data_IF_201698234795
#
_entry.id   IF_201698234795
#
_cell.length_a   1.000
_cell.length_b   1.000
_cell.length_c   1.000
_cell.angle_alpha   90.00
_cell.angle_beta   90.00
_cell.angle_gamma   90.00
#
_symmetry.space_group_name_H-M   'P 1'
#
loop_
_entity.id
_entity.type
_entity.pdbx_description
1 polymer ?
#
# COMPACT_ATOMS: atom_id res chain seq x y z
N UNK A 1 34.10 7.64 -13.38
CA UNK A 1 35.28 6.81 -13.59
C UNK A 1 33.95 5.69 -14.30
N UNK A 2 34.49 4.13 -14.75
CA UNK A 2 33.99 3.35 -15.50
C UNK A 2 33.31 2.31 -14.18
N UNK A 3 31.88 1.64 -15.12
CA UNK A 3 31.44 0.74 -13.26
C UNK A 3 31.80 -0.18 -12.32
N UNK A 4 33.04 -0.99 -13.71
CA UNK A 4 34.23 -1.73 -12.75
C UNK A 4 34.96 -0.95 -12.29
N UNK A 5 35.72 0.23 -12.59
CA UNK A 5 36.43 0.85 -11.21
C UNK A 5 35.80 1.14 -10.34
N UNK A 6 34.21 1.90 -10.05
CA UNK A 6 33.75 1.97 -9.29
C UNK A 6 33.20 1.53 -8.21
N UNK A 7 32.78 0.13 -8.98
CA UNK A 7 32.54 -1.34 -7.91
C UNK A 7 33.91 -1.80 -7.17
N UNK A 8 35.43 -1.50 -7.98
CA UNK A 8 36.50 -2.53 -7.54
C UNK A 8 36.58 -1.38 -6.07
N UNK A 9 36.45 -0.08 -6.51
CA UNK A 9 36.78 0.14 -4.75
C UNK A 9 36.13 0.39 -3.91
N UNK A 10 34.46 0.18 -4.12
CA UNK A 10 33.86 -0.36 -3.01
C UNK A 10 33.77 -1.85 -2.88
N UNK A 11 34.13 -2.74 -3.87
CA UNK A 11 34.71 -3.71 -2.94
C UNK A 11 36.15 -3.77 -2.16
N UNK A 12 36.69 -2.91 -2.39
CA UNK A 12 37.96 -2.99 -1.61
C UNK A 12 39.30 -3.83 -2.64
N UNK A 13 38.95 -3.87 -3.69
CA UNK A 13 39.70 -4.94 -4.36
C UNK A 13 40.35 -4.11 -5.81
N UNK A 14 41.44 -4.58 -6.71
CA UNK A 14 41.63 -4.35 -7.65
C UNK A 14 40.87 -4.53 -8.93
N UNK A 15 40.65 -3.56 -10.26
CA UNK A 15 39.83 -4.05 -11.26
C UNK A 15 40.39 -5.45 -11.88
N UNK A 16 41.53 -5.53 -11.94
CA UNK A 16 41.44 -7.03 -11.90
C UNK A 16 40.92 -8.23 -10.88
N UNK A 17 41.16 -7.78 -10.37
CA UNK A 17 40.00 -8.51 -8.56
C UNK A 17 38.47 -8.55 -9.29
N UNK A 18 37.88 -7.44 -9.55
CA UNK A 18 36.42 -7.46 -9.89
C UNK A 18 35.91 -8.10 -11.15
N UNK A 19 37.18 -8.16 -12.28
CA UNK A 19 37.11 -9.23 -13.41
C UNK A 19 36.94 -10.51 -12.69
N UNK A 20 37.84 -11.02 -11.53
CA UNK A 20 38.07 -12.38 -11.94
C UNK A 20 36.53 -12.75 -10.24
N UNK A 21 36.21 -11.69 -10.03
CA UNK A 21 35.15 -11.93 -9.00
C UNK A 21 33.72 -11.90 -10.12
N UNK A 22 33.57 -11.55 -10.78
CA UNK A 22 32.61 -11.24 -11.84
C UNK A 22 32.59 -12.47 -13.03
N UNK A 23 33.69 -13.22 -13.06
CA UNK A 23 33.69 -14.61 -13.69
C UNK A 23 33.40 -15.89 -12.41
N UNK A 24 33.72 -15.46 -11.22
CA UNK A 24 33.17 -16.51 -10.53
C UNK A 24 31.90 -16.47 -10.01
N UNK A 25 31.08 -15.16 -10.59
CA UNK A 25 29.21 -15.14 -10.10
C UNK A 25 29.40 -14.82 -8.77
N UNK A 26 29.92 -14.10 -8.58
CA UNK A 26 29.93 -13.81 -6.60
C UNK A 26 28.19 -12.87 -6.81
N UNK A 27 27.59 -13.21 -5.57
CA UNK A 27 26.10 -12.87 -5.50
C UNK A 27 26.28 -10.80 -5.10
N UNK A 28 27.51 -10.52 -4.82
CA UNK A 28 27.00 -9.37 -4.10
C UNK A 28 27.68 -8.70 -5.38
N UNK A 29 28.19 -8.86 -6.70
CA UNK A 29 28.38 -8.12 -7.89
C UNK A 29 26.98 -8.26 -8.57
N UNK A 30 26.33 -9.37 -8.53
CA UNK A 30 24.90 -9.35 -8.74
C UNK A 30 23.92 -8.07 -8.49
N UNK A 31 24.04 -8.19 -6.88
CA UNK A 31 23.36 -7.39 -6.25
C UNK A 31 23.86 -6.08 -6.61
N UNK A 32 25.12 -5.19 -6.54
CA UNK A 32 25.38 -4.22 -7.07
C UNK A 32 25.02 -3.42 -8.72
N UNK A 33 25.11 -4.64 -9.62
CA UNK A 33 25.09 -4.50 -10.97
C UNK A 33 23.20 -4.58 -11.03
N UNK A 34 22.68 -5.10 -10.20
CA UNK A 34 21.15 -5.17 -10.89
C UNK A 34 20.42 -3.65 -9.77
N UNK A 35 21.02 -3.45 -8.43
CA UNK A 35 20.15 -2.16 -7.85
C UNK A 35 20.52 -0.90 -8.22
N UNK A 36 22.31 -0.82 -8.79
CA UNK A 36 22.65 0.35 -8.51
C UNK A 36 23.28 0.74 -9.82
N UNK A 37 22.63 2.04 -10.10
CA UNK A 37 23.51 2.63 -11.71
C UNK A 37 25.20 2.73 -10.93
N UNK A 38 26.21 3.08 -11.63
CA UNK A 38 27.33 3.41 -11.77
C UNK A 38 27.08 5.19 -10.57
N UNK A 39 26.37 5.92 -10.98
CA UNK A 39 26.35 7.16 -10.63
C UNK A 39 25.68 6.90 -9.24
N UNK A 40 24.91 6.00 -8.56
CA UNK A 40 24.80 5.71 -7.52
C UNK A 40 26.00 5.09 -6.47
N UNK A 41 26.55 4.54 -7.24
CA UNK A 41 27.84 4.38 -6.93
C UNK A 41 28.70 4.61 -6.47
N UNK A 42 28.93 5.97 -7.87
CA UNK A 42 30.22 7.02 -7.17
C UNK A 42 29.37 8.04 -6.42
N UNK A 43 28.13 8.43 -5.81
CA UNK A 43 27.81 9.04 -5.60
C UNK A 43 27.87 8.48 -3.90
N UNK A 44 28.08 6.97 -3.24
CA UNK A 44 28.19 6.19 -2.07
C UNK A 44 29.98 6.37 -2.06
N UNK A 45 30.52 6.34 -2.99
CA UNK A 45 32.09 6.56 -2.58
C UNK A 45 32.31 7.99 -2.03
N UNK A 46 31.42 8.73 -2.68
CA UNK A 46 31.68 10.32 -2.02
C UNK A 46 31.59 10.80 -0.74
N UNK A 47 30.21 10.21 -0.36
CA UNK A 47 28.93 10.74 0.46
C UNK A 47 28.81 9.97 1.94
N UNK A 48 28.90 8.00 1.30
CA UNK A 48 28.63 7.39 2.22
C UNK A 48 26.97 6.98 1.95
N UNK A 49 26.25 8.08 1.34
CA UNK A 49 25.31 7.87 0.96
C UNK A 49 24.94 7.58 -0.34
N UNK A 50 23.48 7.33 -0.67
CA UNK A 50 22.53 7.12 -1.82
C UNK A 50 21.51 7.94 -2.06
N UNK A 51 21.38 9.33 -2.56
CA UNK A 51 20.18 10.35 -2.83
C UNK A 51 19.19 9.65 -2.81
N UNK A 52 19.09 8.73 -3.83
CA UNK A 52 17.74 7.90 -4.06
C UNK A 52 17.42 7.34 -2.81
N UNK A 53 18.36 6.59 -2.13
CA UNK A 53 17.71 5.91 -0.62
C UNK A 53 17.05 6.39 0.27
N UNK A 54 17.93 8.15 0.01
CA UNK A 54 17.67 8.63 1.16
C UNK A 54 16.10 9.22 1.22
N UNK A 55 15.68 9.86 0.04
CA UNK A 55 14.72 10.42 -1.00
C UNK A 55 13.65 9.10 -0.39
N UNK A 56 13.80 7.78 -0.32
CA UNK A 56 13.05 6.82 -0.23
C UNK A 56 12.75 7.35 1.15
N UNK A 57 13.21 7.24 2.20
CA UNK A 57 13.17 7.63 3.71
C UNK A 57 12.15 8.83 3.61
N UNK A 58 12.79 9.76 3.07
CA UNK A 58 12.18 10.75 2.95
C UNK A 58 10.69 11.09 2.47
N UNK A 59 10.46 9.89 1.16
CA UNK A 59 8.95 9.78 1.14
C UNK A 59 8.20 8.81 1.96
N UNK A 60 9.05 7.92 2.37
CA UNK A 60 8.52 7.22 3.48
C UNK A 60 7.78 7.73 4.61
N UNK A 61 8.34 8.81 4.92
CA UNK A 61 8.18 9.30 6.24
C UNK A 61 6.72 10.42 5.27
N UNK A 62 6.70 10.98 4.68
CA UNK A 62 5.33 12.10 3.95
C UNK A 62 4.79 10.97 3.54
N UNK A 63 4.81 9.96 3.22
CA UNK A 63 3.34 9.04 3.31
C UNK A 63 2.93 8.70 4.50
N UNK A 64 3.91 8.58 5.58
CA UNK A 64 3.28 7.96 6.41
C UNK A 64 2.63 9.16 7.63
N UNK A 65 2.80 11.00 6.90
CA UNK A 65 2.17 11.58 7.49
C UNK A 65 0.98 11.89 6.47
N UNK A 66 1.24 11.48 5.80
CA UNK A 66 -0.38 12.08 4.50
C UNK A 66 -1.23 10.83 5.12
N UNK A 67 -0.77 9.30 5.15
CA UNK A 67 -1.61 8.45 5.86
C UNK A 67 -2.20 8.30 7.43
N UNK A 68 -1.22 9.35 8.23
CA UNK A 68 -1.91 9.38 9.57
C UNK A 68 -3.13 10.21 9.24
N UNK A 69 -2.74 11.50 8.29
CA UNK A 69 -3.74 12.41 8.39
C UNK A 69 -5.03 11.77 8.22
N UNK A 70 -4.72 11.00 7.14
CA UNK A 70 -5.79 10.46 6.51
C UNK A 70 -6.65 9.38 7.47
N UNK A 71 -6.02 8.66 7.98
CA UNK A 71 -6.25 7.11 8.74
C UNK A 71 -6.91 7.77 9.74
N UNK A 72 -6.55 9.30 10.54
CA UNK A 72 -7.12 9.92 11.81
C UNK A 72 -8.75 10.45 10.88
N UNK A 73 -8.44 10.83 10.26
CA UNK A 73 -9.87 11.74 9.98
C UNK A 73 -10.89 11.02 9.39
N UNK A 74 -10.66 9.65 8.96
CA UNK A 74 -11.70 8.82 8.41
C UNK A 74 -11.76 7.54 9.04
N UNK A 75 -11.02 6.65 10.00
CA UNK A 75 -10.91 5.62 10.38
C UNK A 75 -10.48 5.65 11.86
N UNK A 76 -10.63 6.72 12.58
CA UNK A 76 -10.55 7.04 14.18
C UNK A 76 -11.69 6.72 14.68
N UNK A 77 -12.52 6.78 14.06
CA UNK A 77 -13.96 6.68 14.22
C UNK A 77 -14.77 5.94 15.10
N UNK A 78 -14.55 4.48 14.80
CA UNK A 78 -14.77 3.18 15.47
C UNK A 78 -14.28 1.91 14.77
N UNK A 79 -13.86 0.81 15.54
CA UNK A 79 -13.65 0.18 15.07
C UNK A 79 -14.11 -0.94 13.96
N UNK A 80 -15.89 -0.95 14.33
CA UNK A 80 -16.55 -1.34 13.45
C UNK A 80 -16.63 -1.20 11.89
N UNK A 81 -16.77 0.46 11.49
CA UNK A 81 -15.83 1.41 10.68
C UNK A 81 -15.34 0.36 9.30
N UNK A 82 -13.89 0.23 10.00
CA UNK A 82 -12.76 0.24 9.86
C UNK A 82 -12.70 -1.53 8.70
N UNK A 83 -13.72 -2.46 9.79
CA UNK A 83 -13.76 -3.33 9.22
C UNK A 83 -14.72 -3.62 7.64
N UNK A 84 -16.11 -2.85 7.60
CA UNK A 84 -16.38 -2.88 6.53
C UNK A 84 -15.71 -2.07 5.58
N UNK A 85 -15.08 -1.56 5.92
CA UNK A 85 -14.44 -0.57 4.63
C UNK A 85 -13.62 -1.49 4.06
N UNK A 86 -12.39 -2.34 4.95
CA UNK A 86 -11.63 -2.91 4.70
C UNK A 86 -12.07 -4.42 3.73
N UNK A 87 -12.86 -4.72 4.13
CA UNK A 87 -13.62 -5.94 3.50
C UNK A 87 -14.73 -5.28 2.06
N UNK A 88 -15.09 -4.60 1.99
CA UNK A 88 -15.16 -3.78 0.57
C UNK A 88 -14.05 -3.67 0.34
N UNK A 89 -13.36 -2.89 0.18
CA UNK A 89 -12.05 -2.57 -0.69
C UNK A 89 -11.03 -4.25 -1.01
N UNK A 90 -11.10 -4.92 -0.49
CA UNK A 90 -10.75 -6.51 -0.88
C UNK A 90 -11.60 -7.14 -1.57
N UNK A 91 -13.09 -6.99 -1.68
CA UNK A 91 -13.73 -7.62 -2.40
C UNK A 91 -13.99 -6.84 -3.57
N UNK A 92 -14.19 -5.92 -4.03
CA UNK A 92 -13.89 -5.06 -5.15
C UNK A 92 -12.26 -4.50 -5.91
N UNK A 93 -11.46 -4.96 -5.13
CA UNK A 93 -9.73 -4.86 -5.10
C UNK A 93 -9.95 -4.65 -6.70
N UNK A 94 -10.11 -5.35 -7.89
CA UNK A 94 -9.84 -5.99 -9.12
C UNK A 94 -10.51 -4.56 -9.71
N UNK A 95 -11.85 -3.97 -9.59
CA UNK A 95 -12.45 -3.43 -9.96
C UNK A 95 -12.14 -2.04 -9.49
N UNK A 96 -11.65 -1.73 -8.46
CA UNK A 96 -11.56 -0.26 -7.06
C UNK A 96 -9.90 0.05 -8.66
N UNK A 97 -8.87 -1.06 -8.46
CA UNK A 97 -8.09 -0.71 -9.04
C UNK A 97 -8.14 0.28 -11.06
N UNK A 98 -9.34 -0.46 -11.63
CA UNK A 98 -9.65 0.32 -12.51
C UNK A 98 -10.45 1.43 -12.28
N UNK A 99 -10.73 2.35 -11.48
CA UNK A 99 -11.09 3.68 -11.09
C UNK A 99 -9.80 4.49 -11.27
N UNK A 100 -10.14 5.73 -11.62
CA UNK A 100 -9.20 6.70 -12.08
C UNK A 100 -9.58 7.97 -11.17
N UNK A 101 -8.84 7.96 -10.30
CA UNK A 101 -9.01 9.53 -9.18
C UNK A 101 -9.62 10.70 -9.71
N UNK A 102 -9.30 11.04 -10.74
CA UNK A 102 -10.09 12.10 -11.26
C UNK A 102 -11.06 12.39 -12.10
N UNK A 103 -11.68 10.98 -12.63
CA UNK A 103 -12.86 10.86 -12.78
C UNK A 103 -13.73 11.01 -11.38
N UNK A 104 -14.08 12.15 -10.79
CA UNK A 104 -14.93 11.77 -9.23
C UNK A 104 -16.26 11.07 -10.11
N UNK A 105 -17.42 12.18 -11.23
CA UNK A 105 -18.47 11.67 -10.78
C UNK A 105 -18.66 10.17 -11.77
N UNK A 106 -17.94 9.97 -12.38
CA UNK A 106 -17.89 8.50 -13.08
C UNK A 106 -17.66 7.16 -11.83
N UNK A 107 -17.02 7.65 -11.25
CA UNK A 107 -16.25 6.49 -10.03
C UNK A 107 -17.29 6.74 -9.12
N UNK A 108 -17.97 7.94 -8.82
CA UNK A 108 -18.90 7.89 -7.84
C UNK A 108 -20.17 6.83 -8.10
N UNK A 109 -20.51 6.86 -9.30
CA UNK A 109 -21.03 5.76 -10.25
C UNK A 109 -20.84 4.83 -9.95
N UNK A 110 -19.83 4.29 -10.00
CA UNK A 110 -19.42 2.42 -10.13
C UNK A 110 -19.00 2.19 -8.77
N UNK A 111 -18.71 3.20 -7.59
CA UNK A 111 -18.78 3.02 -6.43
C UNK A 111 -19.84 2.48 -5.40
N UNK A 112 -21.12 3.22 -6.21
CA UNK A 112 -22.56 2.64 -5.34
C UNK A 112 -23.00 1.55 -6.26
N UNK A 113 -22.82 1.12 -7.53
CA UNK A 113 -23.03 -0.26 -7.77
C UNK A 113 -22.72 -1.19 -6.83
N UNK A 114 -20.96 -0.73 -6.86
CA UNK A 114 -20.26 -1.90 -5.79
C UNK A 114 -20.59 -1.97 -4.52
N UNK A 115 -21.35 -0.95 -3.92
CA UNK A 115 -21.98 -0.43 -2.81
C UNK A 115 -23.26 -1.46 -2.38
N UNK A 116 -24.04 -1.08 -3.22
CA UNK A 116 -25.29 -2.01 -3.48
C UNK A 116 -25.65 -3.37 -3.14
N UNK A 117 -23.93 -3.66 -4.61
CA UNK A 117 -23.96 -5.22 -4.34
C UNK A 117 -23.39 -5.69 -3.02
N UNK A 118 -22.32 -5.17 -2.28
CA UNK A 118 -22.03 -5.31 -0.92
C UNK A 118 -23.24 -5.45 -0.04
N UNK A 119 -23.65 -4.16 0.55
CA UNK A 119 -25.00 -4.54 0.80
C UNK A 119 -26.08 -5.88 0.27
N UNK A 120 -25.73 -6.09 -0.53
CA UNK A 120 -26.89 -7.41 -0.96
C UNK A 120 -26.11 -8.76 -0.37
N UNK A 121 -24.47 -8.63 -0.38
CA UNK A 121 -24.15 -9.57 -0.24
C UNK A 121 -24.13 -9.68 1.25
N UNK A 122 -24.11 -8.12 2.17
CA UNK A 122 -24.34 -8.75 3.70
C UNK A 122 -25.65 -9.06 4.36
N UNK A 123 -26.68 -8.81 3.66
CA UNK A 123 -27.85 -9.03 3.77
C UNK A 123 -28.30 -10.40 3.84
N UNK A 124 -27.77 -10.95 2.83
CA UNK A 124 -27.60 -12.81 2.90
C UNK A 124 -26.81 -13.39 4.20
N UNK A 125 -25.42 -12.75 4.09
CA UNK A 125 -24.88 -13.50 5.06
C UNK A 125 -26.08 -12.99 6.81
N UNK A 126 -26.77 -12.10 6.71
CA UNK A 126 -27.36 -11.87 8.20
C UNK A 126 -28.59 -12.26 8.05
N UNK A 127 -29.12 -12.92 7.12
CA UNK A 127 -30.40 -13.72 7.06
C UNK A 127 -29.60 -15.44 7.56
N UNK A 128 -28.69 -15.63 6.75
CA UNK A 128 -27.87 -16.83 7.02
C UNK A 128 -27.41 -17.27 8.69
N UNK A 129 -26.67 -15.97 9.35
CA UNK A 129 -26.18 -15.83 10.26
C UNK A 129 -27.25 -15.60 11.82
N UNK A 130 -27.61 -14.97 11.62
CA UNK A 130 -28.01 -13.96 13.04
C UNK A 130 -29.55 -13.75 12.80
N UNK A 131 -30.40 -13.97 11.87
CA UNK A 131 -31.88 -13.33 11.79
C UNK A 131 -32.03 -12.02 12.50
N UNK A 132 -31.07 -11.25 12.30
CA UNK A 132 -31.45 -9.57 12.90
C UNK A 132 -32.02 -9.15 12.20
N UNK A 133 -32.84 -8.14 12.12
CA UNK A 133 -33.88 -7.28 11.29
C UNK A 133 -32.96 -5.97 10.25
N UNK A 134 -33.20 -6.15 9.30
CA UNK A 134 -32.92 -5.16 7.96
C UNK A 134 -32.21 -4.05 8.42
N UNK A 135 -32.77 -3.14 9.20
CA UNK A 135 -32.79 -2.08 10.39
C UNK A 135 -31.61 -2.31 10.99
N UNK A 136 -30.96 -3.22 11.72
CA UNK A 136 -29.98 -3.53 12.34
C UNK A 136 -28.73 -3.34 11.53
N UNK A 137 -28.88 -3.86 10.32
CA UNK A 137 -27.21 -4.02 9.27
C UNK A 137 -27.37 -2.60 8.88
N UNK A 138 -28.58 -2.08 8.55
CA UNK A 138 -28.57 -0.12 7.98
C UNK A 138 -27.59 0.41 9.06
N UNK A 139 -28.41 0.03 10.19
CA UNK A 139 -27.42 1.33 11.69
C UNK A 139 -26.30 0.92 11.31
N UNK A 140 -25.39 -0.71 11.38
CA UNK A 140 -23.98 -0.46 11.33
C UNK A 140 -23.24 -0.24 9.69
N UNK A 141 -23.80 -0.25 8.63
CA UNK A 141 -23.43 0.09 7.72
C UNK A 141 -23.88 1.60 7.15
N UNK A 142 -24.77 2.36 8.15
CA UNK A 142 -24.41 3.51 7.77
C UNK A 142 -23.81 4.54 7.54
N UNK A 143 -22.76 4.83 8.69
CA UNK A 143 -21.28 5.27 8.33
C UNK A 143 -20.82 5.51 7.22
N UNK A 144 -20.25 3.93 7.06
CA UNK A 144 -19.74 3.70 6.06
C UNK A 144 -20.17 3.70 4.37
N UNK A 145 -21.60 3.48 4.17
CA UNK A 145 -22.00 3.84 3.04
C UNK A 145 -22.43 5.02 2.47
N UNK A 146 -22.44 6.40 3.93
CA UNK A 146 -22.40 7.86 3.69
C UNK A 146 -20.60 8.18 3.28
N UNK A 147 -19.87 7.64 3.81
CA UNK A 147 -18.60 8.22 3.17
C UNK A 147 -18.49 7.75 2.24
N UNK A 148 -19.09 6.12 1.04
CA UNK A 148 -18.81 5.69 0.29
C UNK A 148 -19.48 5.83 -0.62
N UNK A 149 -20.61 6.82 -0.62
CA UNK A 149 -21.78 7.51 -2.04
C UNK A 149 -21.09 9.09 -2.45
N UNK A 150 -20.12 9.39 -1.19
CA UNK A 150 -20.34 10.96 -1.96
C UNK A 150 -18.30 11.11 -1.37
N UNK A 151 -17.19 10.09 -1.90
CA UNK A 151 -15.83 9.96 -1.87
C UNK A 151 -15.20 11.37 -1.86
N UNK A 152 -14.57 11.82 -1.37
CA UNK A 152 -13.68 12.81 -1.25
C UNK A 152 -12.24 12.55 -2.64
N UNK A 153 -12.03 12.93 -3.36
CA UNK A 153 -10.44 13.04 -4.20
C UNK A 153 -9.97 12.05 -3.39
N UNK A 154 -9.42 12.84 -2.23
CA UNK A 154 -8.20 12.36 -1.75
C UNK A 154 -8.17 11.07 -0.70
N UNK A 155 -9.31 10.50 -0.31
CA UNK A 155 -10.37 9.06 -0.11
C UNK A 155 -10.26 8.21 -0.96
N UNK A 156 -10.83 8.85 -2.44
CA UNK A 156 -10.76 7.77 -3.56
C UNK A 156 -9.27 7.89 -4.16
N UNK A 157 -8.39 8.56 -4.28
CA UNK A 157 -6.68 8.62 -4.26
C UNK A 157 -6.23 7.40 -2.69
N UNK A 158 -6.10 7.72 -1.82
CA UNK A 158 -5.85 6.81 -0.83
C UNK A 158 -6.07 5.38 -0.87
N UNK A 159 -7.53 4.85 -1.03
CA UNK A 159 -7.33 3.29 -1.23
C UNK A 159 -7.01 2.86 -2.64
N UNK A 160 -7.24 3.90 -3.61
CA UNK A 160 -6.62 2.82 -5.07
C UNK A 160 -5.22 2.87 -5.04
N UNK A 161 -4.55 3.83 -4.59
CA UNK A 161 -3.27 3.48 -4.58
C UNK A 161 -2.98 2.33 -3.25
N UNK A 162 -3.84 2.31 -1.88
CA UNK A 162 -3.25 1.27 -1.22
C UNK A 162 -3.84 -0.03 -1.96
N UNK A 163 -5.08 -0.68 -2.96
CA UNK A 163 -4.65 -1.62 -3.68
C UNK A 163 -3.95 -2.16 -4.75
N UNK A 164 -3.69 -0.82 -5.53
CA UNK A 164 -2.30 -1.40 -6.48
C UNK A 164 -1.03 -1.21 -5.80
N UNK A 165 -1.28 -0.76 -4.35
CA UNK A 165 0.52 -1.41 -3.75
C UNK A 165 0.05 -2.68 -2.88
N UNK A 166 -1.01 -3.27 -3.01
CA UNK A 166 -1.37 -4.66 -2.49
C UNK A 166 -0.91 -4.38 -0.50
N UNK A 167 -1.57 -3.44 -0.54
CA UNK A 167 -1.97 -2.35 0.99
C UNK A 167 -0.67 -2.52 1.61
N UNK A 168 0.38 -2.85 1.30
CA UNK A 168 1.93 -2.41 1.69
C UNK A 168 1.12 -1.18 2.77
N UNK A 169 1.67 0.30 1.79
CA UNK A 169 1.62 0.85 2.76
C UNK A 169 0.65 1.33 4.03
N UNK A 170 -0.26 1.01 4.03
CA UNK A 170 -0.91 0.88 5.30
C UNK A 170 -0.77 0.15 6.53
N UNK A 171 -0.55 -1.26 5.42
CA UNK A 171 0.21 -2.36 6.62
C UNK A 171 1.32 -2.03 7.34
N UNK A 172 2.13 -1.18 6.66
CA UNK A 172 3.49 -0.58 7.69
C UNK A 172 3.26 0.48 8.04
N UNK A 173 2.53 1.28 7.52
CA UNK A 173 1.84 2.36 8.52
C UNK A 173 0.80 1.80 10.31
N UNK A 174 0.17 0.91 9.85
CA UNK A 174 -0.49 0.08 11.32
C UNK A 174 0.58 -0.18 12.23
N UNK A 175 1.53 -1.14 11.51
CA UNK A 175 2.70 -1.42 12.45
C UNK A 175 3.58 -0.99 13.15
N UNK A 176 3.70 -0.03 12.52
CA UNK A 176 4.57 1.63 13.15
C UNK A 176 4.29 2.10 14.01
N UNK A 177 2.70 2.15 13.91
CA UNK A 177 1.68 3.20 14.99
C UNK A 177 1.31 2.09 15.88
N UNK A 178 1.84 0.69 16.38
CA UNK A 178 1.20 0.14 17.14
C UNK A 178 -0.54 -0.36 17.15
N UNK A 179 -0.57 -0.27 15.79
CA UNK A 179 -2.09 -0.66 15.24
C UNK A 179 -2.48 -2.32 14.72
N UNK A 180 -1.45 -2.83 15.80
CA UNK A 180 -1.27 -4.43 15.15
C UNK A 180 -2.40 -4.89 14.87
N UNK A 181 -3.51 -5.21 15.88
CA UNK A 181 -5.05 -5.15 14.97
C UNK A 181 -5.65 -4.91 13.54
N UNK A 182 -5.50 -3.95 13.35
CA UNK A 182 -6.23 -3.47 12.61
C UNK A 182 -5.42 -4.28 11.45
N UNK A 183 -3.89 -4.06 11.39
CA UNK A 183 -3.12 -4.65 10.04
C UNK A 183 -3.26 -6.46 9.85
N UNK A 184 -3.58 -6.94 11.40
CA UNK A 184 -3.44 -8.38 10.96
C UNK A 184 -5.42 -8.71 10.38
N UNK A 185 -6.66 -7.83 11.01
CA UNK A 185 -7.53 -7.74 10.06
C UNK A 185 -7.69 -7.67 8.93
N UNK A 186 -6.35 -6.59 8.39
CA UNK A 186 -6.39 -6.66 6.49
C UNK A 186 -5.75 -7.63 6.13
N UNK A 187 -4.31 -8.07 7.11
CA UNK A 187 -3.87 -9.07 6.16
C UNK A 187 -4.36 -10.29 5.75
N UNK A 188 -5.58 -10.80 7.20
CA UNK A 188 -6.51 -11.86 7.33
C UNK A 188 -7.49 -11.73 5.71
N UNK A 189 -7.92 -10.50 5.59
CA UNK A 189 -9.16 -10.38 4.47
C UNK A 189 -8.25 -10.55 3.31
N UNK A 190 -6.70 -10.29 3.20
CA UNK A 190 -5.96 -10.63 2.02
C UNK A 190 -5.73 -11.84 1.24
N UNK A 191 -5.50 -12.77 2.64
CA UNK A 191 -5.03 -14.12 2.72
C UNK A 191 -6.24 -15.54 2.06
N UNK A 192 -6.91 -15.24 2.20
CA UNK A 192 -8.13 -15.71 1.68
C UNK A 192 -8.47 -15.63 0.70
N UNK A 193 -8.13 -16.84 -0.14
CA UNK A 193 -8.51 -17.55 -1.48
C UNK A 193 -9.25 -18.35 -1.87
#
# INVERSE_FOLDING_TARGET
MKLDEVTSLILGCSVSGFYKWKKQKRPILHLLEKYFTKEDLEEFLQSSEISKLKNLDYYESILNIQFSTFYRKYFTSGEKFNHFFWEFIHLYKDKIISLKSYNLNENKILLNEYLLDYYSYKLEINQKTSNHPVDYLKGKLSHFITLMQEPSVELLNFFIKNVELNFKPVINYLLNNKLHHFADEIEQSIQKK
#
